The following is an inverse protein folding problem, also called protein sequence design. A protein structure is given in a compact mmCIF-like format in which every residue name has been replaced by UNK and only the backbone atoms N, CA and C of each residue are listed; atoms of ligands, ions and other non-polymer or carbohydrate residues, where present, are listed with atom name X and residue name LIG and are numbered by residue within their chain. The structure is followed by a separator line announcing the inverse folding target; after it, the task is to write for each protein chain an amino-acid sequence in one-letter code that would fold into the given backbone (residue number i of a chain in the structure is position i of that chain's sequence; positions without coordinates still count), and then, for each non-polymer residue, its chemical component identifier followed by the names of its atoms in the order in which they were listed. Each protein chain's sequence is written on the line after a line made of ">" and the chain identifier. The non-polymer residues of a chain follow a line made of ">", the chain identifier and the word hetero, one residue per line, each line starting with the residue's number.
data_IF_683234887842
#
_entry.id   IF_683234887842
#
_cell.length_a   1.000
_cell.length_b   1.000
_cell.length_c   1.000
_cell.angle_alpha   90.00
_cell.angle_beta   90.00
_cell.angle_gamma   90.00
#
_symmetry.space_group_name_H-M   'P 1'
#
loop_
_entity.id
_entity.type
_entity.pdbx_description
1 polymer ?
#
# COMPACT_ATOMS: atom_id res chain seq x y z
N UNK A 1 34.31 37.44 13.97
CA UNK A 1 33.40 37.57 12.98
C UNK A 1 33.50 36.43 11.80
N UNK A 2 34.90 36.75 11.10
CA UNK A 2 35.34 36.18 9.88
C UNK A 2 35.01 34.86 9.94
N UNK A 3 34.91 34.05 11.23
CA UNK A 3 34.50 32.34 11.28
C UNK A 3 32.78 32.39 11.48
N UNK A 4 32.19 33.18 11.79
CA UNK A 4 30.55 32.72 11.90
C UNK A 4 30.33 33.09 10.61
N UNK A 5 30.99 34.29 9.58
CA UNK A 5 30.42 33.58 7.98
C UNK A 5 30.75 32.81 7.55
N UNK A 6 31.79 32.24 7.94
CA UNK A 6 32.33 31.01 7.01
C UNK A 6 31.29 30.31 7.92
N UNK A 7 31.19 29.75 8.70
CA UNK A 7 30.31 28.90 9.29
C UNK A 7 28.87 29.03 8.62
N UNK A 8 28.17 30.26 8.28
CA UNK A 8 26.98 30.53 7.67
C UNK A 8 27.38 30.21 6.26
N UNK A 9 27.89 30.19 5.41
CA UNK A 9 28.27 29.95 3.97
C UNK A 9 28.41 28.53 3.82
N UNK A 10 29.15 27.60 4.71
CA UNK A 10 28.81 26.21 5.00
C UNK A 10 27.76 25.72 4.97
N UNK A 11 26.79 26.25 5.83
CA UNK A 11 25.22 25.68 6.15
C UNK A 11 24.55 25.68 4.74
N UNK A 12 24.77 27.49 4.16
CA UNK A 12 24.02 26.98 3.06
C UNK A 12 24.20 26.60 1.73
N UNK A 13 25.75 26.25 1.82
CA UNK A 13 26.28 25.32 0.91
C UNK A 13 25.30 23.80 1.02
N UNK A 14 25.50 23.34 2.65
CA UNK A 14 24.73 21.96 2.69
C UNK A 14 23.79 22.29 2.20
N UNK A 15 22.87 22.95 2.69
CA UNK A 15 21.42 23.21 2.54
C UNK A 15 21.26 23.11 0.72
N UNK A 16 21.77 24.01 0.04
CA UNK A 16 21.97 23.95 -1.37
C UNK A 16 21.88 22.59 -2.03
N UNK A 17 23.02 21.67 -1.67
CA UNK A 17 23.14 19.82 -1.63
C UNK A 17 22.35 19.54 -2.18
N UNK A 18 21.34 19.43 -0.13
CA UNK A 18 20.35 18.47 -0.08
C UNK A 18 19.53 19.77 -0.53
N UNK A 19 18.70 20.25 -1.04
CA UNK A 19 17.83 20.64 -2.07
C UNK A 19 18.25 19.81 -3.51
N UNK A 20 19.32 20.40 -4.46
CA UNK A 20 19.44 19.48 -5.52
C UNK A 20 19.55 18.37 -5.43
N UNK A 21 19.93 17.87 -4.32
CA UNK A 21 19.79 16.41 -4.16
C UNK A 21 18.27 15.51 -4.19
N UNK A 22 17.72 16.22 -3.46
CA UNK A 22 16.55 15.81 -3.63
C UNK A 22 15.40 15.92 -4.97
N UNK A 23 15.90 16.99 -5.84
CA UNK A 23 15.67 17.19 -7.37
C UNK A 23 15.68 15.62 -7.92
N UNK A 24 17.08 15.11 -7.63
CA UNK A 24 17.32 13.80 -8.78
C UNK A 24 16.42 12.31 -8.03
N UNK A 25 16.16 12.50 -6.58
CA UNK A 25 15.47 11.25 -6.40
C UNK A 25 14.65 10.87 -6.51
N UNK A 26 14.01 9.80 -6.84
CA UNK A 26 12.17 9.06 -7.01
C UNK A 26 11.35 9.82 -6.15
N UNK A 27 10.35 10.61 -6.85
CA UNK A 27 9.25 10.82 -5.98
C UNK A 27 8.09 9.27 -5.89
N UNK A 28 8.88 7.90 -6.10
CA UNK A 28 7.93 6.79 -6.04
C UNK A 28 9.24 5.88 -5.64
N UNK A 29 8.63 4.78 -4.70
CA UNK A 29 9.31 3.67 -4.22
C UNK A 29 8.42 2.70 -4.19
N UNK A 30 9.03 1.36 -4.60
CA UNK A 30 8.64 0.41 -4.95
C UNK A 30 9.36 -0.79 -3.56
N UNK A 31 8.44 -1.48 -2.59
CA UNK A 31 8.33 -2.71 -1.87
C UNK A 31 8.24 -4.17 -2.36
N UNK A 32 8.95 -4.91 -2.85
CA UNK A 32 8.34 -6.18 -3.01
C UNK A 32 8.77 -7.34 -1.72
N UNK A 33 7.66 -8.05 -1.06
CA UNK A 33 8.24 -9.36 -0.83
C UNK A 33 7.74 -10.75 -1.20
N UNK A 34 8.03 -11.56 -0.57
CA UNK A 34 7.72 -13.03 -1.43
C UNK A 34 7.98 -14.12 0.14
N UNK A 35 6.50 -15.09 -0.26
CA UNK A 35 6.67 -16.22 0.73
C UNK A 35 6.49 -17.43 0.19
N UNK A 36 6.33 -18.77 1.19
CA UNK A 36 5.77 -19.97 0.41
C UNK A 36 4.99 -20.32 1.39
N UNK A 37 3.67 -20.35 0.94
CA UNK A 37 2.42 -20.46 1.62
C UNK A 37 2.01 -22.04 1.16
N UNK A 38 1.68 -23.38 2.50
CA UNK A 38 1.40 -24.43 2.16
C UNK A 38 -0.27 -24.39 1.67
N UNK A 39 -0.47 -24.06 1.12
CA UNK A 39 -2.26 -24.03 0.31
C UNK A 39 -1.73 -23.69 -1.43
N UNK A 40 -3.12 -24.50 -1.88
CA UNK A 40 -3.46 -24.71 -3.61
C UNK A 40 -3.20 -22.78 -3.94
N UNK A 41 -2.42 -22.18 -5.20
CA UNK A 41 -2.80 -21.51 -5.71
C UNK A 41 -4.27 -21.23 -5.43
N UNK A 42 -5.14 -21.63 -6.01
CA UNK A 42 -6.80 -20.84 -5.94
C UNK A 42 -6.79 -20.57 -4.57
N UNK A 43 -6.82 -21.46 -3.60
CA UNK A 43 -7.05 -20.98 -2.22
C UNK A 43 -6.41 -19.46 -2.10
N UNK A 44 -5.00 -19.19 -2.51
CA UNK A 44 -4.66 -18.36 -1.94
C UNK A 44 -4.94 -17.08 -2.98
N UNK A 45 -5.15 -17.15 -4.50
CA UNK A 45 -5.79 -16.22 -4.93
C UNK A 45 -7.27 -15.65 -4.47
N UNK A 46 -8.00 -16.64 -4.08
CA UNK A 46 -9.34 -16.62 -3.91
C UNK A 46 -9.12 -15.71 -2.17
N UNK A 47 -7.81 -15.13 -1.61
CA UNK A 47 -8.03 -15.14 -0.01
C UNK A 47 -7.32 -13.70 -0.44
N UNK A 48 -6.88 -13.20 -1.77
CA UNK A 48 -6.40 -12.06 -2.10
C UNK A 48 -7.58 -11.64 -2.53
N UNK A 49 -8.03 -11.77 -3.96
CA UNK A 49 -9.53 -11.30 -4.71
C UNK A 49 -10.62 -11.10 -4.30
N UNK A 50 -10.70 -12.11 -3.15
CA UNK A 50 -11.78 -11.56 -2.23
C UNK A 50 -12.05 -11.30 -1.24
N UNK A 51 -12.21 -9.95 -0.83
CA UNK A 51 -12.48 -9.36 0.29
C UNK A 51 -12.97 -9.01 1.33
N UNK A 52 -13.89 -10.42 0.91
CA UNK A 52 -14.51 -11.15 2.25
C UNK A 52 -13.52 -11.96 3.03
N UNK A 53 -13.02 -13.02 2.15
CA UNK A 53 -11.60 -13.35 2.42
C UNK A 53 -10.81 -12.89 3.03
N UNK A 54 -10.18 -11.45 2.84
CA UNK A 54 -9.42 -11.24 2.84
C UNK A 54 -9.29 -10.31 4.17
N UNK A 55 -10.30 -10.12 4.51
CA UNK A 55 -11.06 -9.25 6.12
C UNK A 55 -10.80 -9.96 6.98
N UNK A 56 -10.58 -11.79 6.91
CA UNK A 56 -10.30 -12.37 7.70
C UNK A 56 -8.88 -12.76 8.17
N UNK A 57 -8.26 -12.04 7.44
CA UNK A 57 -6.48 -12.22 8.09
C UNK A 57 -5.91 -10.94 8.04
N UNK A 58 -6.52 -9.85 7.70
CA UNK A 58 -6.06 -8.25 7.31
C UNK A 58 -5.85 -8.15 8.78
N UNK A 59 -4.19 -7.71 9.17
CA UNK A 59 -4.05 -7.37 10.50
C UNK A 59 -4.49 -5.97 10.74
N UNK A 60 -5.04 -5.17 9.62
CA UNK A 60 -5.41 -3.67 10.30
C UNK A 60 -7.16 -4.00 10.72
N UNK A 61 -7.77 -4.87 9.95
CA UNK A 61 -9.28 -5.14 10.55
C UNK A 61 -9.12 -5.85 12.16
N UNK A 62 -8.09 -6.58 12.24
CA UNK A 62 -7.68 -7.17 14.09
C UNK A 62 -7.29 -5.77 14.52
N UNK A 63 -6.38 -4.85 14.20
CA UNK A 63 -6.23 -4.08 15.41
C UNK A 63 -7.28 -3.03 15.79
N UNK A 64 -8.22 -3.02 14.51
CA UNK A 64 -9.69 -2.33 14.88
C UNK A 64 -10.48 -2.89 14.57
N UNK A 65 -11.54 -3.58 15.27
CA UNK A 65 -12.52 -4.62 15.02
C UNK A 65 -13.45 -4.10 14.47
N UNK A 66 -13.90 -2.72 15.34
CA UNK A 66 -14.73 -2.07 15.73
C UNK A 66 -14.94 -0.65 14.38
N UNK A 67 -14.08 -0.65 13.59
CA UNK A 67 -14.02 0.13 12.18
C UNK A 67 -15.14 -0.30 11.21
N UNK A 68 -16.10 0.22 11.02
CA UNK A 68 -16.75 0.06 10.24
C UNK A 68 -15.84 -0.08 8.92
N UNK A 69 -17.01 -1.46 8.31
CA UNK A 69 -16.23 -2.02 6.86
C UNK A 69 -17.46 -2.14 5.83
N UNK A 70 -17.29 -1.74 4.65
CA UNK A 70 -17.78 -2.11 3.46
C UNK A 70 -17.51 -2.64 2.59
N UNK A 71 -18.34 -3.78 1.96
CA UNK A 71 -17.48 -4.50 0.91
C UNK A 71 -18.82 -4.58 -0.24
N UNK A 72 -18.15 -3.73 -1.71
CA UNK A 72 -19.04 -4.11 -3.11
C UNK A 72 -18.27 -4.63 -4.11
N UNK A 73 -19.58 -4.42 -4.71
CA UNK A 73 -18.88 -5.39 -6.27
C UNK A 73 -18.81 -6.82 -6.21
N UNK A 74 -18.39 -7.70 -7.33
CA UNK A 74 -18.09 -8.97 -7.73
C UNK A 74 -16.70 -9.27 -7.29
N UNK A 75 -16.73 -10.14 -6.31
CA UNK A 75 -15.54 -11.15 -5.45
C UNK A 75 -14.31 -11.22 -6.69
N UNK A 76 -13.10 -11.21 -6.71
CA UNK A 76 -12.49 -11.75 -7.74
C UNK A 76 -12.37 -10.82 -9.24
N UNK A 77 -12.81 -10.18 -9.48
CA UNK A 77 -13.07 -9.22 -10.38
C UNK A 77 -12.17 -7.55 -10.39
N UNK A 78 -12.20 -6.98 -11.73
CA UNK A 78 -12.17 -5.48 -11.20
C UNK A 78 -13.22 -4.84 -10.53
N UNK A 79 -13.20 -3.77 -10.19
CA UNK A 79 -14.55 -3.42 -9.18
C UNK A 79 -15.19 -3.38 -7.91
N UNK A 80 -14.56 -4.25 -6.90
CA UNK A 80 -14.78 -5.07 -6.25
C UNK A 80 -13.47 -4.57 -5.42
N UNK A 81 -14.48 -4.06 -4.31
CA UNK A 81 -14.38 -3.03 -3.36
C UNK A 81 -14.45 -3.10 -1.74
N UNK A 82 -13.32 -2.74 -0.90
CA UNK A 82 -13.16 -2.69 0.51
C UNK A 82 -13.29 -1.41 0.75
N UNK A 83 -13.92 -0.72 1.67
CA UNK A 83 -13.87 0.55 2.10
C UNK A 83 -13.90 0.62 4.01
N UNK A 84 -13.06 1.32 4.50
CA UNK A 84 -12.78 1.25 6.11
C UNK A 84 -12.95 2.69 6.73
N UNK A 85 -13.57 2.58 7.93
CA UNK A 85 -13.53 3.89 8.85
C UNK A 85 -13.46 3.80 10.18
N UNK A 86 -12.21 4.17 10.31
CA UNK A 86 -11.93 3.51 11.40
C UNK A 86 -11.58 4.74 12.62
N UNK A 87 -11.19 4.70 13.80
CA UNK A 87 -10.48 5.86 14.43
C UNK A 87 -8.95 5.86 14.55
N UNK A 88 -8.57 4.64 14.69
CA UNK A 88 -7.33 4.40 14.78
C UNK A 88 -6.55 4.37 13.35
N UNK A 89 -7.39 3.24 12.58
CA UNK A 89 -6.93 2.94 11.67
C UNK A 89 -6.88 4.36 10.58
N UNK A 90 -7.64 5.09 10.59
CA UNK A 90 -8.14 6.36 9.54
C UNK A 90 -9.37 5.33 9.27
N UNK A 91 -9.29 6.24 7.84
CA UNK A 91 -10.42 5.50 6.52
C UNK A 91 -9.86 5.57 5.13
N UNK A 92 -10.34 4.86 4.22
CA UNK A 92 -9.60 4.81 3.45
C UNK A 92 -10.16 3.88 2.69
N UNK A 93 -10.08 2.83 1.38
CA UNK A 93 -10.83 2.10 0.38
C UNK A 93 -9.59 1.16 -0.33
N UNK A 94 -9.90 0.15 -0.68
CA UNK A 94 -9.20 -0.95 -1.80
C UNK A 94 -10.18 -1.35 -3.05
N UNK A 95 -9.66 -1.28 -4.21
CA UNK A 95 -9.95 -1.27 -4.94
C UNK A 95 -9.43 -2.18 -6.37
N UNK A 96 -9.75 -3.58 -6.23
CA UNK A 96 -9.46 -4.03 -7.75
C UNK A 96 -9.56 -3.50 -8.99
N UNK A 97 -8.39 -3.30 -9.96
CA UNK A 97 -8.23 -2.57 -10.86
C UNK A 97 -8.23 -3.86 -11.87
N UNK A 98 -7.43 -4.77 -11.86
CA UNK A 98 -7.34 -5.50 -12.65
C UNK A 98 -7.22 -7.06 -12.11
N UNK A 99 -7.22 -8.17 -12.78
CA UNK A 99 -6.94 -9.35 -12.10
C UNK A 99 -6.57 -10.08 -13.00
N UNK A 100 -5.73 -11.35 -13.40
CA UNK A 100 -5.49 -12.31 -14.00
C UNK A 100 -5.87 -13.75 -13.25
N UNK A 101 -6.83 -14.35 -13.44
CA UNK A 101 -7.08 -15.58 -12.86
C UNK A 101 -6.13 -16.59 -12.38
N UNK A 102 -5.94 -16.70 -10.77
CA UNK A 102 -4.80 -17.54 -10.37
C UNK A 102 -3.77 -17.68 -10.06
N UNK A 103 -3.22 -16.12 -10.90
CA UNK A 103 -1.75 -15.52 -11.55
C UNK A 103 -1.69 -13.67 -10.80
N UNK A 104 -2.58 -13.43 -10.99
CA UNK A 104 -2.42 -11.54 -10.57
C UNK A 104 -3.37 -11.03 -9.83
N UNK A 105 -3.29 -10.01 -8.98
CA UNK A 105 -4.49 -9.11 -8.51
C UNK A 105 -4.02 -7.91 -8.23
N UNK A 106 -4.01 -6.81 -9.17
CA UNK A 106 -3.94 -5.30 -8.93
C UNK A 106 -4.98 -4.98 -8.25
N UNK A 107 -4.64 -3.84 -7.13
CA UNK A 107 -5.18 -3.13 -6.24
C UNK A 107 -4.95 -1.88 -6.28
N UNK A 108 -5.73 -0.48 -6.27
CA UNK A 108 -5.46 0.56 -5.56
C UNK A 108 -5.97 0.58 -4.49
N UNK A 109 -4.85 1.07 -3.59
CA UNK A 109 -4.88 1.88 -2.15
C UNK A 109 -5.43 2.81 -2.42
N UNK A 110 -6.36 3.58 -1.67
CA UNK A 110 -6.42 4.74 -1.54
C UNK A 110 -6.35 4.73 0.02
N UNK A 111 -6.11 5.49 0.73
CA UNK A 111 -6.18 6.61 2.27
C UNK A 111 -6.50 7.96 2.05
N UNK A 112 -7.64 7.82 2.47
CA UNK A 112 -8.50 9.35 2.96
C UNK A 112 -8.16 9.88 4.34
N UNK A 113 -8.15 9.46 5.40
CA UNK A 113 -7.74 9.79 6.92
C UNK A 113 -6.85 9.14 7.31
N UNK A 114 -5.45 9.40 8.34
CA UNK A 114 -5.54 11.02 8.33
C UNK A 114 -4.95 12.05 7.36
N UNK A 115 -3.94 11.53 6.00
CA UNK A 115 -3.84 11.92 5.09
C UNK A 115 -3.90 11.29 4.13
N UNK A 116 -4.38 12.44 2.51
CA UNK A 116 -4.54 11.32 1.53
C UNK A 116 -3.72 11.21 1.02
N UNK A 117 -3.54 9.55 0.33
CA UNK A 117 -2.46 9.38 -0.91
C UNK A 117 -3.17 8.29 -1.32
N UNK A 118 -2.32 7.82 -2.53
CA UNK A 118 -2.35 6.04 -3.09
C UNK A 118 -0.83 5.59 -3.23
N UNK A 119 -1.36 4.41 -3.19
CA UNK A 119 -0.70 3.11 -3.41
C UNK A 119 -1.11 2.47 -4.45
N UNK A 120 -0.28 1.52 -5.58
CA UNK A 120 -0.55 0.46 -6.10
C UNK A 120 -0.54 -0.79 -5.68
N UNK A 121 -0.85 -1.35 -5.14
CA UNK A 121 -0.11 -3.08 -4.78
C UNK A 121 -0.67 -4.08 -6.10
N UNK A 122 0.33 -5.05 -5.97
CA UNK A 122 0.40 -6.14 -7.22
C UNK A 122 0.62 -7.25 -6.34
N UNK A 123 -0.38 -8.10 -6.28
CA UNK A 123 -0.14 -9.57 -6.29
C UNK A 123 0.56 -10.60 -7.06
N UNK A 124 1.38 -11.35 -7.21
CA UNK A 124 1.42 -12.09 -7.72
C UNK A 124 1.46 -13.78 -7.32
N UNK A 125 0.58 -14.69 -7.79
CA UNK A 125 0.69 -15.95 -6.86
C UNK A 125 1.23 -17.35 -7.76
N UNK A 126 2.17 -18.10 -7.96
CA UNK A 126 2.55 -19.09 -8.56
C UNK A 126 2.93 -20.02 -7.65
N UNK A 127 2.78 -21.54 -8.36
CA UNK A 127 3.19 -22.71 -7.64
C UNK A 127 4.50 -22.58 -7.49
N UNK A 128 4.87 -22.82 -6.51
CA UNK A 128 6.04 -22.91 -5.68
C UNK A 128 6.25 -25.37 -5.96
N UNK A 129 7.66 -25.01 -6.78
CA UNK A 129 7.93 -26.38 -7.64
C UNK A 129 7.60 -27.51 -6.55
#
# INVERSE_FOLDING_TARGET
>A
MKFLKIFLAVIIILIAIIFIGSIYLPNTYSVSRSTNIAASDTVVYKNIADFNSFKQWNPWYKMEPSAKTTISGTPEQAGHLYEWVGKETGSGQMKITSVKPQEEVKIELKFIEPFESLANTQFNVAKAG
#
